data_IF_449182282578
#
_entry.id   IF_449182282578
#
_cell.length_a   1.000
_cell.length_b   1.000
_cell.length_c   1.000
_cell.angle_alpha   90.00
_cell.angle_beta   90.00
_cell.angle_gamma   90.00
#
_symmetry.space_group_name_H-M   'P 1'
#
loop_
_entity.id
_entity.type
_entity.pdbx_description
1 polymer ?
#
# COMPACT_ATOMS: atom_id res chain seq x y z
N UNK A 1 3.55 -23.61 -9.49
CA UNK A 1 2.57 -23.16 -8.50
C UNK A 1 3.34 -21.65 -7.56
N UNK A 2 4.87 -21.41 -8.21
CA UNK A 2 5.60 -20.45 -7.45
C UNK A 2 6.06 -18.94 -8.18
N UNK A 3 5.42 -18.67 -8.99
CA UNK A 3 5.67 -17.40 -10.30
C UNK A 3 4.50 -16.53 -9.46
N UNK A 4 3.16 -16.68 -9.71
CA UNK A 4 2.09 -16.19 -9.36
C UNK A 4 2.43 -15.61 -7.31
N UNK A 5 2.82 -16.64 -6.78
CA UNK A 5 3.05 -16.60 -5.84
C UNK A 5 4.14 -14.91 -5.60
N UNK A 6 4.93 -15.28 -6.38
CA UNK A 6 5.95 -14.35 -5.75
C UNK A 6 5.88 -13.12 -6.59
N UNK A 7 5.21 -12.81 -7.34
CA UNK A 7 5.00 -11.86 -8.16
C UNK A 7 3.44 -10.62 -7.23
N UNK A 8 3.01 -11.92 -6.46
CA UNK A 8 1.71 -11.29 -5.63
C UNK A 8 1.98 -11.08 -3.94
N UNK A 9 3.54 -11.75 -3.58
CA UNK A 9 4.31 -11.27 -2.42
C UNK A 9 4.43 -9.88 -2.25
N UNK A 10 4.27 -8.92 -2.89
CA UNK A 10 4.49 -7.64 -2.86
C UNK A 10 2.93 -6.90 -1.97
N UNK A 11 2.11 -7.67 -2.38
CA UNK A 11 0.75 -7.09 -1.74
C UNK A 11 0.50 -8.56 -0.23
N UNK A 12 0.86 -9.18 0.10
CA UNK A 12 1.24 -9.75 1.28
C UNK A 12 1.27 -8.68 2.81
N UNK A 13 1.35 -7.68 2.86
CA UNK A 13 1.77 -6.45 3.66
C UNK A 13 0.01 -6.75 4.00
N UNK A 14 -0.86 -6.35 3.34
CA UNK A 14 -2.39 -6.14 3.93
C UNK A 14 -2.61 -7.54 4.35
N UNK A 15 -2.04 -8.35 4.19
CA UNK A 15 -2.33 -9.91 5.51
C UNK A 15 -1.72 -9.75 6.43
N UNK A 16 -0.43 -9.11 6.86
CA UNK A 16 -0.25 -8.93 8.02
C UNK A 16 -1.65 -9.05 9.27
N UNK A 17 -1.26 -9.92 10.10
CA UNK A 17 -2.56 -9.45 11.33
C UNK A 17 -1.59 -9.20 12.50
N UNK A 18 -2.44 -9.03 13.51
CA UNK A 18 -2.04 -8.73 14.75
C UNK A 18 -1.58 -7.52 15.73
N UNK A 19 -1.62 -6.26 14.62
CA UNK A 19 -0.94 -4.95 14.96
C UNK A 19 -2.07 -3.66 15.36
N UNK A 20 -2.27 -3.61 16.53
CA UNK A 20 -3.29 -2.48 16.52
C UNK A 20 -3.58 -1.45 15.30
N UNK A 21 -4.94 -0.99 15.64
CA UNK A 21 -5.01 0.28 14.24
C UNK A 21 -4.30 -0.33 12.69
N UNK A 22 -4.28 -1.27 12.30
CA UNK A 22 -3.89 -1.75 11.22
C UNK A 22 -4.58 -1.68 10.09
N UNK A 23 -5.80 -2.33 10.95
CA UNK A 23 -7.37 -1.82 9.81
C UNK A 23 -7.97 -0.29 9.14
N UNK A 24 -7.23 0.48 10.47
CA UNK A 24 -8.09 1.77 10.19
C UNK A 24 -7.22 2.44 9.58
N UNK A 25 -5.99 2.21 8.87
CA UNK A 25 -5.21 2.82 7.92
C UNK A 25 -5.06 2.33 6.53
N UNK A 26 -5.18 0.91 6.84
CA UNK A 26 -4.64 -0.04 5.61
C UNK A 26 -6.53 0.24 4.85
N UNK A 27 -7.53 0.64 5.20
CA UNK A 27 -8.75 0.13 4.50
C UNK A 27 -10.09 1.11 5.05
N UNK A 28 -10.15 1.57 6.85
CA UNK A 28 -11.13 2.64 7.09
C UNK A 28 -11.09 4.07 6.48
N UNK A 29 -9.40 4.39 6.53
CA UNK A 29 -8.93 5.81 6.53
C UNK A 29 -9.27 5.82 4.70
N UNK A 30 -8.54 5.13 3.88
CA UNK A 30 -8.83 5.02 2.41
C UNK A 30 -10.15 5.27 1.93
N UNK A 31 -10.71 4.40 2.83
CA UNK A 31 -12.65 4.32 1.93
C UNK A 31 -13.32 5.80 2.56
N UNK A 32 -12.91 5.93 3.72
CA UNK A 32 -13.77 7.25 3.90
C UNK A 32 -13.10 8.53 3.32
N UNK A 33 -11.63 8.32 3.27
CA UNK A 33 -11.21 9.09 2.12
C UNK A 33 -12.17 9.49 0.61
N UNK A 34 -12.28 8.18 0.08
CA UNK A 34 -12.67 8.26 -1.37
C UNK A 34 -13.54 8.73 -1.00
N UNK A 35 -14.86 8.19 -0.12
CA UNK A 35 -16.45 8.82 -0.13
C UNK A 35 -16.25 10.15 0.20
N UNK A 36 -15.55 10.69 1.04
CA UNK A 36 -15.93 12.23 0.98
C UNK A 36 -15.45 12.78 -0.70
N UNK A 37 -14.13 12.31 -1.12
CA UNK A 37 -13.45 13.42 -2.37
C UNK A 37 -14.82 12.77 -3.76
N UNK A 38 -15.36 11.49 -3.60
CA UNK A 38 -16.64 11.27 -4.36
C UNK A 38 -17.87 12.34 -4.05
N UNK A 39 -18.27 12.30 -2.97
CA UNK A 39 -19.21 13.17 -2.42
C UNK A 39 -19.08 15.47 -3.07
N UNK A 40 -17.75 15.35 -2.70
CA UNK A 40 -16.86 16.54 -3.02
C UNK A 40 -16.87 16.63 -4.99
N UNK A 41 -16.55 15.58 -5.33
CA UNK A 41 -17.31 15.87 -6.98
C UNK A 41 -18.19 15.83 -7.51
N UNK A 42 -19.39 15.28 -6.61
CA UNK A 42 -20.51 15.17 -6.86
C UNK A 42 -21.46 16.30 -6.77
N UNK A 43 -21.00 16.82 -5.92
CA UNK A 43 -21.54 18.08 -5.33
C UNK A 43 -20.82 19.47 -5.91
N UNK A 44 -19.99 19.24 -6.83
CA UNK A 44 -19.42 20.25 -7.54
C UNK A 44 -19.65 20.52 -9.07
N UNK A 45 -19.75 21.86 -9.70
CA UNK A 45 -20.47 21.72 -10.69
C UNK A 45 -19.71 21.21 -12.17
N UNK A 46 -20.01 19.99 -12.52
CA UNK A 46 -19.28 19.60 -13.65
C UNK A 46 -18.71 20.60 -14.83
N UNK A 47 -19.15 21.70 -14.94
CA UNK A 47 -18.95 22.27 -15.93
C UNK A 47 -17.93 23.18 -15.74
N UNK A 48 -17.06 23.55 -14.58
CA UNK A 48 -16.05 24.15 -14.15
C UNK A 48 -14.70 23.23 -14.17
N UNK A 49 -15.06 21.98 -14.34
CA UNK A 49 -13.46 21.44 -13.82
C UNK A 49 -13.19 20.46 -15.18
N UNK A 50 -14.11 20.42 -16.19
CA UNK A 50 -13.37 19.98 -17.93
C UNK A 50 -12.09 20.68 -18.16
N UNK A 51 -11.78 21.62 -18.05
CA UNK A 51 -10.92 22.98 -18.26
C UNK A 51 -8.91 22.67 -17.29
N UNK A 52 -9.65 22.78 -16.14
CA UNK A 52 -8.66 22.33 -14.79
C UNK A 52 -7.71 20.86 -14.99
N UNK A 53 -8.47 20.14 -15.32
CA UNK A 53 -8.61 18.45 -15.08
C UNK A 53 -7.03 17.78 -15.42
N UNK A 54 -6.48 17.94 -16.94
CA UNK A 54 -5.69 17.58 -17.23
C UNK A 54 -4.10 17.55 -16.37
N UNK A 55 -3.83 18.77 -16.31
CA UNK A 55 -2.63 19.08 -15.70
C UNK A 55 -2.63 18.37 -14.35
N UNK A 56 -3.36 19.01 -13.31
CA UNK A 56 -3.39 18.26 -11.96
C UNK A 56 -3.64 16.37 -12.04
N UNK A 57 -3.92 15.96 -12.60
CA UNK A 57 -4.62 14.87 -12.78
C UNK A 57 -3.12 14.39 -13.41
N UNK A 58 -2.73 14.73 -14.50
CA UNK A 58 -0.96 14.38 -15.23
C UNK A 58 -0.08 14.72 -13.80
N UNK A 59 -0.20 15.89 -13.17
CA UNK A 59 0.63 15.89 -12.30
C UNK A 59 1.08 14.99 -11.14
N UNK A 60 -0.46 14.80 -10.83
CA UNK A 60 -0.29 13.59 -9.58
C UNK A 60 0.06 12.26 -9.93
N UNK A 61 -0.35 11.97 -11.37
CA UNK A 61 0.25 10.68 -11.88
C UNK A 61 1.91 10.59 -12.37
N UNK A 62 2.31 11.83 -12.62
CA UNK A 62 3.64 11.76 -12.59
C UNK A 62 4.22 11.89 -11.79
N UNK A 63 3.44 12.46 -10.73
CA UNK A 63 4.73 12.10 -9.02
C UNK A 63 4.69 11.09 -8.64
N UNK A 64 3.46 9.88 -8.85
CA UNK A 64 3.05 8.58 -8.01
C UNK A 64 4.17 7.65 -9.19
N UNK A 65 4.55 8.38 -10.44
CA UNK A 65 5.62 7.43 -11.21
C UNK A 65 7.03 7.45 -10.69
N UNK A 66 7.15 8.47 -10.16
CA UNK A 66 8.09 8.28 -9.80
C UNK A 66 8.29 7.58 -7.67
N UNK A 67 7.07 7.22 -7.67
CA UNK A 67 7.40 6.62 -6.14
C UNK A 67 7.71 5.56 -5.97
N UNK A 68 7.62 4.80 -6.66
CA UNK A 68 8.34 3.47 -6.55
C UNK A 68 9.94 3.30 -6.74
N UNK A 69 10.77 4.27 -7.25
CA UNK A 69 12.25 4.97 -6.98
C UNK A 69 12.72 5.30 -5.80
N UNK A 70 11.64 5.67 -5.12
CA UNK A 70 11.82 6.47 -3.52
C UNK A 70 11.59 5.17 -2.62
N UNK A 71 10.53 4.37 -2.64
CA UNK A 71 10.22 3.03 -2.05
C UNK A 71 11.24 2.42 -1.96
N UNK A 72 11.76 1.72 -2.90
CA UNK A 72 12.83 0.89 -3.51
C UNK A 72 13.97 1.24 -2.55
N UNK A 73 14.68 2.65 -2.98
CA UNK A 73 15.72 3.40 -1.93
C UNK A 73 15.63 3.32 -0.20
N UNK A 74 13.99 3.81 0.06
CA UNK A 74 13.90 3.67 1.67
C UNK A 74 13.58 1.99 2.00
N UNK A 75 13.52 0.89 1.15
CA UNK A 75 13.24 -0.15 1.04
C UNK A 75 14.95 -0.90 1.39
N UNK A 76 15.37 -0.19 0.50
CA UNK A 76 17.33 -0.74 0.52
C UNK A 76 17.56 -0.28 1.61
N UNK A 77 17.49 1.08 2.08
CA UNK A 77 18.34 1.66 3.47
C UNK A 77 17.64 1.02 4.81
N UNK A 78 16.18 0.50 4.70
CA UNK A 78 15.20 -0.59 5.94
C UNK A 78 16.24 -1.82 6.26
N UNK A 79 16.88 -2.23 5.02
CA UNK A 79 17.47 -3.82 4.88
C UNK A 79 19.12 -3.51 4.72
N UNK A 80 19.53 -2.33 4.67
CA UNK A 80 20.89 -2.50 5.26
C UNK A 80 21.41 -1.57 6.19
N UNK A 81 20.42 -0.66 7.11
CA UNK A 81 20.57 -0.50 8.62
C UNK A 81 20.81 -1.57 9.38
N UNK A 82 22.10 -2.04 9.75
CA UNK A 82 21.79 -3.10 11.01
C UNK A 82 21.49 -1.63 12.17
N UNK A 83 20.96 -1.90 12.62
CA UNK A 83 20.12 -1.36 13.63
C UNK A 83 19.21 -2.64 14.59
N UNK A 84 19.29 -2.82 16.21
CA UNK A 84 19.11 -3.55 16.63
C UNK A 84 17.63 -3.12 16.97
N UNK A 85 17.06 -2.00 17.24
CA UNK A 85 16.02 -1.75 17.17
C UNK A 85 15.01 -1.74 16.26
N UNK A 86 15.54 -2.32 15.14
CA UNK A 86 14.98 -2.85 13.87
C UNK A 86 14.25 -4.36 13.93
N UNK A 87 15.35 -5.20 15.08
CA UNK A 87 15.09 -6.29 14.67
C UNK A 87 14.08 -6.79 15.80
N UNK A 88 14.60 -5.96 16.43
CA UNK A 88 13.16 -6.13 17.92
C UNK A 88 12.01 -6.53 17.38
N UNK A 89 11.46 -7.41 17.53
CA UNK A 89 9.79 -7.70 17.90
C UNK A 89 9.04 -6.74 17.83
N UNK A 90 7.50 -6.42 16.47
CA UNK A 90 6.82 -5.41 16.81
C UNK A 90 5.94 -5.94 18.10
N UNK A 91 5.58 -4.70 18.90
CA UNK A 91 4.63 -4.45 19.67
C UNK A 91 3.44 -5.01 19.49
N UNK A 92 3.14 -5.43 19.86
CA UNK A 92 1.58 -6.77 19.52
C UNK A 92 0.76 -6.03 20.42
N UNK A 93 -0.66 -6.18 20.25
CA UNK A 93 -2.00 -5.88 20.72
C UNK A 93 -2.25 -6.05 22.25
N UNK A 94 -1.97 -7.58 22.45
CA UNK A 94 -2.31 -7.96 23.11
C UNK A 94 -1.43 -9.38 22.88
N UNK A 95 -0.64 -9.58 24.45
CA UNK A 95 0.10 -11.52 24.10
C UNK A 95 0.72 -12.11 23.13
N UNK A 96 0.44 -11.83 21.88
CA UNK A 96 0.89 -12.03 21.06
C UNK A 96 1.27 -11.12 19.58
N UNK A 97 3.08 -11.37 18.83
CA UNK A 97 3.48 -10.36 18.08
C UNK A 97 2.78 -11.40 16.95
N UNK A 98 3.19 -9.76 16.22
CA UNK A 98 2.74 -9.56 14.66
C UNK A 98 2.97 -10.54 14.23
N UNK A 99 1.86 -11.38 13.02
CA UNK A 99 2.49 -12.31 12.50
C UNK A 99 1.80 -12.16 11.10
N UNK A 100 2.48 -13.06 10.00
CA UNK A 100 2.07 -13.77 8.66
C UNK A 100 1.97 -14.87 8.85
N UNK A 101 1.45 -15.63 8.10
CA UNK A 101 1.20 -16.91 7.29
C UNK A 101 2.70 -17.10 5.62
N UNK A 102 3.01 -17.78 6.58
CA UNK A 102 4.25 -18.04 5.20
C UNK A 102 3.64 -19.78 4.73
N UNK A 103 3.10 -19.99 3.70
CA UNK A 103 3.67 -21.19 3.39
C UNK A 103 5.22 -21.22 2.64
N UNK A 104 5.47 -22.70 3.57
CA UNK A 104 6.66 -23.55 3.95
C UNK A 104 6.44 -24.62 3.12
N UNK A 105 7.53 -25.53 2.72
CA UNK A 105 7.60 -26.34 1.74
C UNK A 105 7.88 -27.31 2.80
N UNK A 106 7.28 -28.12 3.83
CA UNK A 106 8.05 -29.23 4.67
C UNK A 106 9.11 -30.05 4.50
N UNK A 107 9.98 -30.80 5.22
CA UNK A 107 10.78 -31.78 4.92
C UNK A 107 10.15 -32.72 3.90
N UNK A 108 8.81 -33.09 4.21
CA UNK A 108 8.12 -34.27 2.68
C UNK A 108 7.56 -33.17 1.67
N UNK A 109 7.63 -32.29 1.38
CA UNK A 109 7.22 -31.75 0.17
C UNK A 109 6.24 -31.68 -0.02
N UNK A 110 5.56 -31.30 1.43
CA UNK A 110 4.22 -30.74 1.24
C UNK A 110 3.86 -29.38 2.12
N UNK A 111 2.67 -28.78 1.45
CA UNK A 111 2.82 -27.34 1.67
C UNK A 111 1.97 -27.18 3.52
N UNK A 112 3.01 -26.68 4.31
CA UNK A 112 2.28 -26.49 5.14
C UNK A 112 2.73 -24.82 5.61
N UNK A 113 1.49 -24.03 6.37
CA UNK A 113 1.34 -22.70 6.30
C UNK A 113 1.75 -22.58 8.07
N UNK A 114 3.20 -21.70 8.19
CA UNK A 114 3.80 -21.44 9.20
C UNK A 114 3.40 -19.99 9.30
N UNK A 115 3.44 -19.90 11.36
CA UNK A 115 2.71 -18.69 11.95
C UNK A 115 4.60 -17.96 11.82
N UNK A 116 4.82 -16.76 11.25
CA UNK A 116 5.93 -16.02 11.26
C UNK A 116 5.93 -14.77 11.84
N UNK A 117 6.86 -14.75 13.32
CA UNK A 117 6.49 -13.49 13.95
C UNK A 117 7.19 -12.46 13.06
N UNK A 118 6.81 -11.21 12.94
CA UNK A 118 7.13 -10.10 12.28
C UNK A 118 8.29 -9.40 13.61
N UNK A 119 9.24 -9.13 12.46
CA UNK A 119 10.57 -7.94 13.24
C UNK A 119 9.69 -6.61 13.07
N UNK A 120 10.08 -5.35 13.02
CA UNK A 120 9.79 -4.06 12.37
C UNK A 120 10.49 -3.97 11.48
N UNK A 121 11.47 -4.06 10.88
CA UNK A 121 12.65 -4.22 9.60
C UNK A 121 11.32 -5.13 8.56
N UNK A 122 11.00 -6.14 9.04
CA UNK A 122 10.04 -7.20 7.94
C UNK A 122 8.74 -6.71 7.66
N UNK A 123 7.83 -6.05 8.34
CA UNK A 123 7.04 -4.77 8.95
C UNK A 123 7.30 -3.87 7.73
N UNK A 124 8.71 -3.02 8.03
CA UNK A 124 8.75 -1.76 7.10
C UNK A 124 8.95 -2.08 5.49
N UNK A 125 9.59 -3.48 5.20
CA UNK A 125 10.01 -4.09 4.38
C UNK A 125 9.00 -4.32 3.43
N UNK A 126 8.01 -5.10 4.28
CA UNK A 126 6.88 -5.27 3.78
C UNK A 126 5.90 -4.12 3.42
N UNK A 127 6.07 -3.48 3.91
CA UNK A 127 4.93 -2.00 3.46
C UNK A 127 5.77 -1.01 2.30
N UNK A 128 6.96 -1.31 2.51
CA UNK A 128 7.41 -0.64 1.02
C UNK A 128 7.29 -1.18 -0.17
N UNK A 129 7.42 -2.65 -0.20
CA UNK A 129 7.46 -3.55 -1.19
C UNK A 129 5.87 -3.52 -1.85
N UNK A 130 5.17 -2.94 -0.95
CA UNK A 130 3.16 -2.42 -1.03
C UNK A 130 3.17 -1.86 -1.89
N UNK A 131 4.00 -0.52 -1.26
CA UNK A 131 4.06 0.74 -1.92
C UNK A 131 4.49 0.71 -2.89
N UNK A 132 5.28 0.16 -3.39
CA UNK A 132 5.49 0.34 -4.55
C UNK A 132 5.16 -0.84 -5.91
N UNK A 133 4.58 -1.71 -5.13
CA UNK A 133 3.39 -2.24 -6.41
C UNK A 133 2.24 -1.65 -6.22
N UNK A 134 1.91 -1.00 -5.25
CA UNK A 134 0.38 -0.22 -5.88
C UNK A 134 1.00 0.96 -6.54
N UNK A 135 1.58 1.86 -6.34
CA UNK A 135 2.51 2.68 -7.15
C UNK A 135 2.56 2.68 -9.03
N UNK A 136 3.02 1.58 -8.78
CA UNK A 136 3.31 0.43 -10.22
C UNK A 136 1.43 0.23 -10.58
N UNK A 137 1.43 -0.08 -10.10
CA UNK A 137 -0.78 -0.86 -10.42
C UNK A 137 -1.31 0.46 -10.90
N UNK A 138 -1.14 1.97 -10.01
CA UNK A 138 -1.87 3.02 -10.21
C UNK A 138 -1.33 3.60 -11.62
N UNK A 139 -0.09 3.61 -11.79
CA UNK A 139 0.43 4.21 -12.91
C UNK A 139 0.04 3.52 -14.34
N UNK A 140 0.21 2.00 -14.54
CA UNK A 140 -0.25 1.62 -15.28
C UNK A 140 -1.62 1.36 -15.41
N UNK A 141 -2.53 1.30 -14.24
CA UNK A 141 -4.00 1.51 -14.53
C UNK A 141 -4.55 2.94 -15.13
N UNK A 142 -3.99 3.82 -14.93
CA UNK A 142 -3.82 5.65 -15.10
C UNK A 142 -3.68 5.51 -16.43
N UNK A 143 -2.54 4.60 -17.30
CA UNK A 143 -1.84 4.92 -18.77
C UNK A 143 -3.43 3.81 -20.07
N UNK A 144 -3.75 3.18 -18.72
CA UNK A 144 -5.02 2.17 -19.53
C UNK A 144 -6.28 2.92 -19.30
N UNK A 145 -6.45 4.35 -18.95
CA UNK A 145 -7.72 4.80 -18.77
C UNK A 145 -8.61 5.20 -20.13
N UNK A 146 -7.86 5.29 -21.22
CA UNK A 146 -8.64 5.11 -22.53
C UNK A 146 -9.31 4.20 -23.19
N UNK A 147 -9.10 2.78 -22.75
CA UNK A 147 -10.03 1.96 -23.13
C UNK A 147 -11.24 1.52 -22.33
N UNK A 148 -11.03 2.23 -20.87
CA UNK A 148 -12.87 2.05 -20.38
C UNK A 148 -13.51 3.28 -20.39
N UNK A 149 -13.05 4.28 -21.69
CA UNK A 149 -14.33 5.76 -21.20
C UNK A 149 -15.35 5.24 -21.73
N UNK A 150 -15.22 4.24 -23.18
CA UNK A 150 -16.55 3.82 -23.62
C UNK A 150 -17.75 3.26 -23.42
N UNK A 151 -16.81 2.75 -21.87
CA UNK A 151 -18.26 2.12 -20.74
C UNK A 151 -18.36 2.83 -19.60
N UNK A 152 -19.56 4.08 -19.58
CA UNK A 152 -20.14 4.66 -18.71
C UNK A 152 -19.76 4.00 -16.96
N UNK A 153 -20.62 2.88 -16.57
CA UNK A 153 -20.54 1.91 -15.43
C UNK A 153 -19.04 1.63 -15.18
N UNK A 154 -18.22 1.07 -16.12
CA UNK A 154 -16.90 0.81 -16.35
C UNK A 154 -16.11 2.07 -15.91
N UNK A 155 -16.03 3.01 -16.67
CA UNK A 155 -15.82 4.24 -16.17
C UNK A 155 -15.45 5.14 -14.51
N UNK A 156 -17.17 4.34 -13.77
CA UNK A 156 -17.64 5.04 -12.68
C UNK A 156 -16.33 3.88 -11.70
N UNK A 157 -16.86 2.54 -12.05
CA UNK A 157 -15.58 1.95 -11.23
C UNK A 157 -14.02 1.87 -11.14
N UNK A 158 -13.90 2.09 -12.34
CA UNK A 158 -12.37 2.59 -12.04
C UNK A 158 -11.89 4.24 -11.81
N UNK A 159 -12.67 4.74 -11.55
CA UNK A 159 -12.57 6.38 -11.34
C UNK A 159 -12.57 5.90 -9.44
N UNK A 160 -13.35 4.90 -8.66
CA UNK A 160 -13.91 4.92 -7.77
C UNK A 160 -12.20 3.90 -7.16
N UNK A 161 -12.14 3.01 -7.68
CA UNK A 161 -10.81 2.38 -7.39
C UNK A 161 -9.71 3.10 -7.85
N UNK A 162 -9.35 3.69 -8.77
CA UNK A 162 -7.92 4.90 -8.41
C UNK A 162 -8.43 5.34 -7.42
N UNK A 163 -8.94 6.77 -6.80
CA UNK A 163 -9.35 7.27 -6.14
C UNK A 163 -8.78 6.26 -4.22
N UNK A 164 -9.68 5.58 -4.12
CA UNK A 164 -9.49 4.71 -3.44
C UNK A 164 -7.79 3.85 -3.01
N UNK A 165 -7.05 3.26 -4.41
CA UNK A 165 -5.40 3.48 -4.57
C UNK A 165 -5.03 4.61 -3.99
N UNK A 166 -5.35 5.82 -5.03
CA UNK A 166 -4.86 6.96 -4.05
C UNK A 166 -4.59 7.35 -3.10
N UNK A 167 -5.64 7.50 -1.90
CA UNK A 167 -5.80 7.31 -0.96
C UNK A 167 -4.92 6.21 0.26
N UNK A 168 -5.08 5.15 -0.26
CA UNK A 168 -4.26 3.77 0.15
C UNK A 168 -2.88 4.08 -0.12
N UNK A 169 -2.38 4.25 -0.46
CA UNK A 169 -1.38 5.13 -0.91
C UNK A 169 -0.56 6.18 -0.42
N UNK A 170 -1.15 7.10 -0.25
CA UNK A 170 -0.80 8.51 0.73
C UNK A 170 -1.08 8.01 2.00
N UNK A 171 -2.22 7.21 2.62
CA UNK A 171 -2.33 6.91 4.18
C UNK A 171 -1.12 6.06 4.36
N UNK A 172 -0.82 5.02 3.76
CA UNK A 172 -0.04 4.10 3.80
C UNK A 172 1.90 4.34 3.91
N UNK A 173 1.97 5.34 3.31
CA UNK A 173 3.23 6.20 3.10
C UNK A 173 3.19 7.19 4.22
N UNK A 174 1.97 8.25 4.90
CA UNK A 174 2.60 8.78 5.76
C UNK A 174 2.40 7.90 6.95
N UNK A 175 2.21 6.53 7.31
CA UNK A 175 2.06 5.67 7.86
C UNK A 175 3.56 5.39 8.09
N UNK A 176 4.28 5.12 7.18
CA UNK A 176 5.28 4.60 6.94
C UNK A 176 6.68 5.69 7.52
N UNK A 177 6.03 7.08 6.62
CA UNK A 177 7.07 8.41 7.24
C UNK A 177 7.15 8.45 8.75
N UNK A 178 5.74 7.97 9.10
CA UNK A 178 5.65 8.33 10.81
C UNK A 178 6.63 7.22 11.49
N UNK A 179 6.54 6.06 10.91
CA UNK A 179 7.29 4.36 12.01
C UNK A 179 8.81 5.18 11.62
N UNK A 180 9.54 5.08 10.33
CA UNK A 180 10.77 5.72 10.42
C UNK A 180 11.42 6.99 10.90
N UNK A 181 10.15 8.20 10.85
CA UNK A 181 10.68 9.46 11.66
C UNK A 181 10.66 9.66 13.43
N UNK A 182 9.45 8.93 13.77
CA UNK A 182 9.60 8.88 14.90
C UNK A 182 9.62 7.89 16.04
N UNK A 183 9.11 6.84 15.61
CA UNK A 183 9.19 5.69 15.79
C UNK A 183 10.35 5.02 16.22
N UNK A 184 11.43 5.18 15.50
CA UNK A 184 12.89 4.80 15.25
C UNK A 184 13.25 5.23 16.29
N UNK A 185 12.77 6.53 16.43
CA UNK A 185 14.04 7.30 17.65
C UNK A 185 13.11 7.25 19.15
N UNK A 186 12.23 7.12 19.10
CA UNK A 186 11.39 6.82 20.14
C UNK A 186 11.71 5.27 20.94
N UNK A 187 12.39 5.07 22.04
CA UNK A 187 12.49 3.54 22.57
C UNK A 187 10.95 3.36 23.59
#
# INVERSE_FOLDING_TARGET
MMLFEQVSRPFGFLFIRGIKGKYLYDWLLPVLLTVLTIILICSSDIASYSKTNDSVINGIVGFISNLPGFYIAALAAVVALQNNLLDEGLDGTSSERPYVYINIINENREKDTKKQHLTRRHFLSSMFAFLTAESIVITMLNKLSPLFEQYNSVMAVYVVVMLFSLWQLIVVTLCGLYYLGERLHVK
#
